data_IF_111204085413
#
_entry.id   IF_111204085413
#
_cell.length_a   1.000
_cell.length_b   1.000
_cell.length_c   1.000
_cell.angle_alpha   90.00
_cell.angle_beta   90.00
_cell.angle_gamma   90.00
#
_symmetry.space_group_name_H-M   'P 1'
#
loop_
_entity.id
_entity.type
_entity.pdbx_description
1 polymer ?
#
# COMPACT_ATOMS: atom_id res chain seq x y z
N UNK A 1 22.18 24.74 -15.23
CA UNK A 1 21.47 24.29 -15.88
C UNK A 1 20.81 22.78 -15.44
N UNK A 2 20.43 22.69 -14.09
CA UNK A 2 19.90 21.09 -13.47
C UNK A 2 18.82 20.62 -14.28
N UNK A 3 19.29 19.54 -15.30
CA UNK A 3 18.53 18.99 -15.81
C UNK A 3 17.33 18.22 -14.64
N UNK A 4 16.21 18.22 -15.27
CA UNK A 4 15.36 17.31 -14.00
C UNK A 4 15.37 15.93 -14.18
N UNK A 5 15.86 15.22 -13.60
CA UNK A 5 16.06 13.67 -13.85
C UNK A 5 14.75 13.27 -14.25
N UNK A 6 15.07 12.17 -15.66
CA UNK A 6 13.92 11.89 -16.69
C UNK A 6 13.31 11.10 -15.50
N UNK A 7 11.91 10.77 -15.66
CA UNK A 7 11.40 9.47 -15.28
C UNK A 7 11.87 8.38 -15.84
N UNK A 8 12.44 6.84 -15.09
CA UNK A 8 12.62 5.85 -15.91
C UNK A 8 11.28 5.48 -16.82
N UNK A 9 11.68 4.72 -17.89
CA UNK A 9 10.55 4.28 -18.64
C UNK A 9 9.51 2.99 -18.23
N UNK A 10 8.31 2.90 -18.66
CA UNK A 10 7.37 1.80 -18.28
C UNK A 10 8.47 0.32 -18.03
N UNK A 11 9.56 0.14 -19.35
CA UNK A 11 10.68 -0.74 -19.89
C UNK A 11 11.53 -1.50 -18.46
N UNK A 12 11.71 0.00 -17.57
CA UNK A 12 12.69 0.13 -17.00
C UNK A 12 12.29 -0.49 -15.71
N UNK A 13 11.01 0.47 -15.24
CA UNK A 13 10.60 -0.45 -14.57
C UNK A 13 9.61 -1.64 -14.32
N UNK A 14 9.34 -2.08 -15.32
CA UNK A 14 8.87 -3.56 -15.51
C UNK A 14 10.04 -4.47 -15.09
N UNK A 15 11.54 -4.29 -15.56
CA UNK A 15 12.38 -4.80 -15.72
C UNK A 15 12.96 -4.98 -14.24
N UNK A 16 12.71 -3.95 -13.58
CA UNK A 16 13.46 -3.68 -12.28
C UNK A 16 12.00 -4.57 -11.37
N UNK A 17 11.40 -4.42 -11.43
CA UNK A 17 9.72 -5.11 -10.85
C UNK A 17 10.23 -6.69 -10.70
N UNK A 18 10.57 -7.27 -12.12
CA UNK A 18 10.44 -8.81 -12.80
C UNK A 18 12.04 -8.94 -11.82
N UNK A 19 12.99 -8.10 -11.58
CA UNK A 19 14.15 -8.59 -10.66
C UNK A 19 14.18 -8.36 -9.62
N UNK A 20 13.56 -7.44 -8.77
CA UNK A 20 12.29 -7.48 -7.51
C UNK A 20 11.82 -9.21 -7.05
N UNK A 21 11.00 -9.47 -8.23
CA UNK A 21 10.07 -10.55 -7.41
C UNK A 21 11.42 -12.08 -7.77
N UNK A 22 12.15 -12.13 -8.21
CA UNK A 22 13.19 -12.71 -9.12
C UNK A 22 14.03 -13.29 -7.59
N UNK A 23 14.73 -11.93 -7.33
CA UNK A 23 15.22 -12.42 -5.90
C UNK A 23 15.05 -12.40 -4.63
N UNK A 24 13.51 -11.10 -4.61
CA UNK A 24 12.49 -11.71 -3.63
C UNK A 24 12.32 -13.13 -3.25
N UNK A 25 12.18 -14.18 -3.78
CA UNK A 25 12.27 -15.86 -3.76
C UNK A 25 12.54 -16.25 -2.80
N UNK A 26 14.50 -15.49 -2.45
CA UNK A 26 15.03 -16.19 -1.42
C UNK A 26 14.58 -15.65 0.10
N UNK A 27 14.45 -14.61 0.07
CA UNK A 27 13.95 -14.02 1.61
C UNK A 27 12.35 -14.39 1.81
N UNK A 28 12.10 -15.63 2.64
CA UNK A 28 11.03 -16.37 3.26
C UNK A 28 10.31 -15.39 4.60
N UNK A 29 10.36 -13.69 4.56
CA UNK A 29 9.86 -13.02 5.29
C UNK A 29 8.78 -12.09 5.14
N UNK A 30 7.26 -13.05 5.52
CA UNK A 30 6.56 -11.67 5.57
C UNK A 30 7.02 -11.18 6.93
N UNK A 31 7.39 -9.77 7.25
CA UNK A 31 8.12 -9.43 8.02
C UNK A 31 6.83 -9.25 9.49
N UNK A 32 7.12 -8.75 10.18
CA UNK A 32 5.62 -8.54 11.28
C UNK A 32 4.95 -7.55 10.88
N UNK A 33 5.28 -6.40 10.38
CA UNK A 33 4.95 -5.68 9.48
C UNK A 33 4.23 -5.62 8.72
N UNK A 34 4.38 -6.62 7.89
CA UNK A 34 3.43 -7.13 6.10
C UNK A 34 2.42 -7.33 6.97
N UNK A 35 2.66 -8.34 7.71
CA UNK A 35 1.66 -9.34 8.69
C UNK A 35 0.55 -8.15 8.91
N UNK A 36 1.03 -7.42 9.93
CA UNK A 36 0.56 -6.61 10.64
C UNK A 36 -0.55 -5.92 9.68
N UNK A 37 -0.04 -5.41 8.62
CA UNK A 37 -1.05 -4.73 7.46
C UNK A 37 -1.40 -5.24 7.13
N UNK A 38 -1.60 -6.50 6.36
CA UNK A 38 -2.63 -7.44 6.31
C UNK A 38 -3.91 -7.52 6.82
N UNK A 39 -3.47 -7.77 8.55
CA UNK A 39 -4.44 -7.89 9.27
C UNK A 39 -5.54 -6.49 9.46
N UNK A 40 -4.60 -5.75 9.57
CA UNK A 40 -5.67 -4.65 9.33
C UNK A 40 -6.56 -4.15 7.98
N UNK A 41 -5.98 -4.09 6.88
CA UNK A 41 -6.89 -4.26 5.43
C UNK A 41 -7.77 -5.60 5.92
N UNK A 42 -7.39 -6.85 6.27
CA UNK A 42 -8.62 -7.88 6.39
C UNK A 42 -9.48 -7.52 7.23
N UNK A 43 -9.53 -6.77 8.32
CA UNK A 43 -10.11 -6.50 9.21
C UNK A 43 -10.97 -5.08 8.81
N UNK A 44 -10.47 -4.19 8.31
CA UNK A 44 -11.56 -2.97 6.96
C UNK A 44 -12.08 -4.07 6.21
N UNK A 45 -12.20 -5.10 5.44
CA UNK A 45 -13.21 -5.72 4.38
C UNK A 45 -14.35 -6.20 5.10
N UNK A 46 -13.60 -6.94 6.37
CA UNK A 46 -14.58 -7.68 7.27
C UNK A 46 -15.80 -6.73 7.99
N UNK A 47 -15.40 -5.56 8.20
CA UNK A 47 -16.04 -4.61 8.73
C UNK A 47 -16.79 -3.98 7.61
N UNK A 48 -16.62 -4.24 6.04
CA UNK A 48 -17.77 -3.46 5.17
C UNK A 48 -19.16 -4.17 5.10
N UNK A 49 -19.30 -5.48 5.72
CA UNK A 49 -20.26 -6.53 6.01
C UNK A 49 -20.51 -6.87 4.34
N UNK A 50 -20.08 -7.19 3.05
CA UNK A 50 -19.98 -7.16 2.03
C UNK A 50 -20.14 -8.95 1.78
N UNK A 51 -20.88 -9.58 1.02
CA UNK A 51 -21.35 -10.70 0.56
C UNK A 51 -21.08 -11.16 -0.97
N UNK A 52 -19.84 -11.98 -0.47
CA UNK A 52 -19.63 -12.54 -1.88
C UNK A 52 -18.32 -10.90 -2.99
N UNK A 53 -17.95 -10.20 -2.53
CA UNK A 53 -17.72 -8.73 -2.93
C UNK A 53 -17.03 -9.69 -4.12
N UNK A 54 -16.82 -9.02 -5.29
CA UNK A 54 -15.39 -9.07 -6.20
C UNK A 54 -14.21 -7.75 -5.56
N UNK A 55 -13.25 -8.17 -5.81
CA UNK A 55 -12.12 -8.15 -5.05
C UNK A 55 -11.14 -7.59 -5.87
N UNK A 56 -10.51 -6.52 -6.38
CA UNK A 56 -9.02 -6.38 -6.86
C UNK A 56 -7.91 -6.32 -5.92
N UNK A 57 -6.90 -7.08 -6.32
CA UNK A 57 -5.33 -6.53 -5.58
C UNK A 57 -4.44 -5.89 -6.62
N UNK A 58 -4.43 -4.54 -6.52
CA UNK A 58 -3.90 -3.49 -7.44
C UNK A 58 -2.45 -3.28 -6.90
N UNK A 59 -1.26 -3.99 -7.92
CA UNK A 59 -0.12 -4.15 -7.22
C UNK A 59 -0.18 -5.45 -6.47
N UNK A 60 -0.66 -6.71 -6.80
CA UNK A 60 -0.55 -7.48 -6.87
C UNK A 60 0.78 -8.53 -6.17
N UNK A 61 2.13 -8.44 -7.02
CA UNK A 61 3.29 -8.62 -7.26
C UNK A 61 3.03 -10.24 -7.76
N UNK A 62 3.78 -11.19 -6.58
CA UNK A 62 3.67 -12.84 -6.85
C UNK A 62 2.19 -12.94 -5.68
N UNK A 63 1.04 -12.67 -5.70
CA UNK A 63 -0.29 -12.49 -4.95
C UNK A 63 -0.52 -13.28 -3.34
N UNK A 64 0.43 -13.08 -3.10
CA UNK A 64 0.57 -13.35 -1.52
C UNK A 64 -1.06 -12.77 -0.46
N UNK A 65 -1.10 -11.45 -1.27
CA UNK A 65 -2.59 -11.10 -0.76
C UNK A 65 -3.51 -11.23 -1.13
N UNK A 66 -3.46 -11.26 -2.53
CA UNK A 66 -4.45 -11.54 -3.33
C UNK A 66 -4.71 -12.91 -3.09
N UNK A 67 -4.61 -14.03 -2.43
CA UNK A 67 -4.62 -15.44 -1.82
C UNK A 67 -5.54 -15.04 -0.70
N UNK A 68 -5.24 -14.06 0.36
CA UNK A 68 -5.88 -13.86 1.12
C UNK A 68 -7.71 -13.30 0.85
N UNK A 69 -7.43 -12.75 0.01
CA UNK A 69 -8.76 -11.60 -0.34
C UNK A 69 -10.04 -12.87 -1.24
N UNK A 70 -9.51 -13.94 -1.33
CA UNK A 70 -10.48 -15.10 -1.54
C UNK A 70 -11.34 -15.90 -0.62
N UNK A 71 -10.86 -15.37 0.51
CA UNK A 71 -11.62 -15.63 1.72
C UNK A 71 -13.23 -15.09 1.93
N UNK A 72 -13.31 -13.93 0.98
CA UNK A 72 -14.49 -13.07 1.50
C UNK A 72 -15.23 -12.73 -0.09
N UNK A 73 -14.28 -13.46 -1.06
CA UNK A 73 -15.08 -13.28 -2.70
C UNK A 73 -14.01 -14.03 -4.21
N UNK A 74 -14.59 -13.41 -5.08
CA UNK A 74 -14.15 -13.18 -6.56
C UNK A 74 -13.12 -12.28 -6.22
N UNK A 75 -11.86 -12.87 -6.56
CA UNK A 75 -10.76 -12.19 -6.07
C UNK A 75 -9.74 -12.04 -7.92
N UNK A 76 -9.70 -10.86 -8.16
CA UNK A 76 -8.09 -10.55 -9.44
C UNK A 76 -7.30 -9.96 -8.87
N UNK A 77 -5.98 -9.94 -9.52
CA UNK A 77 -4.82 -9.15 -9.23
C UNK A 77 -4.39 -8.92 -10.54
N UNK A 78 -3.76 -7.49 -10.68
CA UNK A 78 -2.91 -7.21 -11.91
C UNK A 78 -1.38 -6.84 -11.24
N UNK A 79 -0.48 -7.06 -11.92
CA UNK A 79 0.80 -6.15 -11.85
C UNK A 79 1.36 -6.27 -12.87
N UNK A 80 2.12 -5.10 -13.18
CA UNK A 80 3.70 -4.57 -13.97
C UNK A 80 4.56 -6.13 -14.34
N UNK A 81 4.56 -6.49 -13.15
CA UNK A 81 5.81 -7.74 -13.62
C UNK A 81 4.99 -8.97 -14.08
N UNK A 82 5.38 -9.57 -15.23
CA UNK A 82 5.53 -10.74 -15.70
C UNK A 82 5.70 -12.19 -14.65
N UNK A 83 6.72 -11.60 -14.18
CA UNK A 83 7.36 -12.73 -13.12
C UNK A 83 6.57 -12.97 -11.88
N UNK A 84 6.18 -11.71 -11.26
CA UNK A 84 5.64 -11.91 -10.34
C UNK A 84 4.03 -12.37 -10.50
N UNK A 85 3.43 -12.26 -11.57
CA UNK A 85 2.04 -13.11 -11.99
C UNK A 85 2.36 -14.17 -12.25
N UNK A 86 3.65 -14.97 -12.64
CA UNK A 86 3.76 -16.43 -13.30
C UNK A 86 4.00 -16.57 -12.03
N UNK A 87 4.56 -16.29 -10.84
CA UNK A 87 4.74 -16.87 -9.54
C UNK A 87 3.29 -17.00 -8.73
N UNK A 88 2.19 -15.85 -9.06
CA UNK A 88 0.77 -15.97 -8.65
C UNK A 88 0.10 -16.61 -9.11
N UNK A 89 0.04 -17.25 -10.22
CA UNK A 89 -0.80 -18.00 -10.73
C UNK A 89 -0.10 -19.48 -10.47
N UNK A 90 0.61 -19.99 -9.79
CA UNK A 90 1.36 -20.75 -9.55
C UNK A 90 0.84 -20.96 -8.14
N UNK A 91 0.76 -20.06 -7.01
CA UNK A 91 0.22 -20.08 -6.32
C UNK A 91 -1.23 -20.22 -5.95
N UNK A 92 -1.58 -19.78 -6.60
CA UNK A 92 -3.47 -19.48 -6.92
C UNK A 92 -4.11 -19.49 -7.82
N UNK A 93 -4.09 -20.55 -8.97
CA UNK A 93 -4.58 -20.69 -10.29
C UNK A 93 -5.68 -20.58 -10.15
N UNK A 94 -6.79 -20.66 -9.30
CA UNK A 94 -8.72 -20.08 -9.09
C UNK A 94 -8.45 -18.60 -9.26
N UNK A 95 -7.24 -17.62 -8.85
CA UNK A 95 -7.44 -16.13 -9.22
C UNK A 95 -7.28 -15.92 -10.62
N UNK A 96 -7.62 -14.30 -11.17
CA UNK A 96 -7.71 -14.47 -12.37
C UNK A 96 -6.65 -13.20 -12.36
N UNK A 97 -5.40 -13.40 -12.68
CA UNK A 97 -4.30 -12.36 -12.99
C UNK A 97 -4.38 -12.11 -14.61
N UNK A 98 -3.99 -10.77 -14.12
CA UNK A 98 -3.51 -9.59 -15.63
C UNK A 98 -2.31 -9.17 -15.16
N UNK A 99 -1.32 -9.27 -16.23
CA UNK A 99 0.01 -8.51 -16.45
C UNK A 99 -0.33 -7.75 -17.36
N UNK A 100 -0.19 -6.18 -16.55
CA UNK A 100 -0.39 -5.43 -17.42
C UNK A 100 -0.23 -3.92 -16.62
N UNK A 101 0.20 -2.63 -17.04
CA UNK A 101 0.61 -1.15 -16.70
C UNK A 101 -0.85 -1.02 -16.00
N UNK A 102 -1.51 -0.74 -15.19
CA UNK A 102 -2.64 -0.64 -14.50
C UNK A 102 -3.55 0.53 -15.59
N UNK A 103 -2.78 1.71 -16.21
CA UNK A 103 -3.40 2.99 -16.68
C UNK A 103 -4.23 2.32 -18.00
N UNK A 104 -3.94 1.58 -18.47
CA UNK A 104 -4.25 0.79 -20.37
C UNK A 104 -4.81 -0.94 -19.81
N UNK A 105 -4.47 -1.35 -18.75
CA UNK A 105 -4.68 -2.78 -18.31
C UNK A 105 -6.64 -2.77 -19.22
N UNK A 106 -6.73 -3.98 -19.36
CA UNK A 106 -8.56 -4.46 -20.07
C UNK A 106 -9.02 -4.70 -18.81
N UNK A 107 -9.30 -3.48 -17.61
CA UNK A 107 -9.77 -4.14 -16.46
C UNK A 107 -11.03 -3.72 -16.84
N UNK A 108 -12.14 -4.25 -16.14
CA UNK A 108 -13.75 -3.55 -16.31
C UNK A 108 -13.80 -2.66 -15.81
N UNK A 109 -14.81 -1.67 -16.26
CA UNK A 109 -15.24 -0.02 -15.59
C UNK A 109 -16.30 -0.92 -14.80
N UNK A 110 -16.92 -0.42 -13.34
CA UNK A 110 -17.75 -0.13 -12.87
C UNK A 110 -17.84 -1.82 -11.72
N UNK A 111 -16.45 -2.74 -11.80
CA UNK A 111 -16.95 -4.04 -11.50
C UNK A 111 -16.68 -4.35 -10.46
N UNK A 112 -15.91 -4.19 -9.79
CA UNK A 112 -15.26 -4.28 -7.96
C UNK A 112 -15.88 -3.71 -7.40
N UNK A 113 -16.24 -4.22 -6.52
CA UNK A 113 -16.84 -3.96 -5.21
C UNK A 113 -15.74 -3.16 -4.46
N UNK A 114 -14.58 -3.89 -3.99
CA UNK A 114 -13.25 -3.31 -3.14
C UNK A 114 -12.21 -3.26 -4.11
N UNK A 115 -11.31 -2.43 -3.86
CA UNK A 115 -10.13 -2.20 -4.32
C UNK A 115 -8.95 -2.03 -3.57
N UNK A 116 -8.42 -3.00 -3.37
CA UNK A 116 -7.24 -2.98 -2.08
C UNK A 116 -5.65 -2.29 -3.05
N UNK A 117 -4.80 -1.67 -2.39
CA UNK A 117 -3.74 -1.21 -3.17
C UNK A 117 -2.84 -1.02 -2.57
N UNK A 118 -1.63 -2.30 -2.27
CA UNK A 118 -0.63 -1.99 -0.87
C UNK A 118 0.81 -1.61 -1.56
N UNK A 119 1.17 -0.48 -1.32
CA UNK A 119 2.38 0.18 -1.40
C UNK A 119 2.62 0.49 -2.89
N UNK A 120 2.09 0.64 -3.87
CA UNK A 120 1.91 0.96 -5.17
C UNK A 120 2.19 2.24 -5.43
N UNK A 121 1.70 2.92 -4.79
CA UNK A 121 1.20 4.41 -5.01
C UNK A 121 2.47 4.98 -5.24
N UNK A 122 3.45 4.50 -4.34
CA UNK A 122 4.92 5.90 -4.58
C UNK A 122 5.68 5.25 -5.41
N UNK A 123 5.36 4.20 -6.41
CA UNK A 123 6.13 3.49 -7.38
C UNK A 123 5.39 3.70 -8.84
N UNK A 124 4.71 4.45 -8.81
CA UNK A 124 4.26 5.45 -10.07
C UNK A 124 4.15 6.98 -10.28
N UNK A 125 4.34 6.83 -11.69
CA UNK A 125 5.03 8.42 -12.20
C UNK A 125 4.21 9.39 -11.98
N UNK A 126 2.72 9.01 -12.40
CA UNK A 126 1.34 9.86 -12.00
C UNK A 126 0.19 9.27 -11.10
N UNK A 127 0.37 9.94 -10.30
CA UNK A 127 -0.61 9.10 -8.87
C UNK A 127 -1.78 9.74 -9.09
N UNK A 128 -2.00 10.79 -9.52
CA UNK A 128 -3.60 10.76 -10.16
C UNK A 128 -4.04 10.23 -11.18
N UNK A 129 -3.59 10.02 -11.92
CA UNK A 129 -4.12 9.02 -13.12
C UNK A 129 -4.23 7.32 -12.66
N UNK A 130 -3.54 7.34 -11.32
CA UNK A 130 -3.62 6.12 -11.02
C UNK A 130 -4.88 6.02 -9.92
N UNK A 131 -5.18 7.15 -8.98
CA UNK A 131 -6.25 7.22 -8.52
C UNK A 131 -7.55 7.31 -9.32
N UNK A 132 -7.50 7.57 -10.26
CA UNK A 132 -8.56 8.00 -11.49
C UNK A 132 -8.80 6.47 -11.58
N UNK A 133 -8.21 5.72 -12.23
CA UNK A 133 -7.81 4.53 -12.90
C UNK A 133 -8.93 3.50 -11.36
N UNK A 134 -8.06 3.73 -10.33
CA UNK A 134 -8.86 2.90 -9.52
C UNK A 134 -9.80 3.51 -9.18
N UNK A 135 -10.59 4.56 -9.22
CA UNK A 135 -11.91 4.68 -8.96
C UNK A 135 -12.84 4.16 -10.51
N UNK A 136 -12.39 4.42 -11.56
CA UNK A 136 -12.79 3.79 -12.46
C UNK A 136 -12.96 2.05 -12.67
N UNK A 137 -12.48 1.16 -12.12
CA UNK A 137 -12.70 0.15 -12.06
C UNK A 137 -13.23 -0.28 -10.89
N UNK A 138 -14.06 0.78 -9.76
CA UNK A 138 -14.93 0.26 -8.44
C UNK A 138 -16.20 0.91 -9.18
N UNK A 139 -17.47 -0.10 -8.67
CA UNK A 139 -18.51 0.55 -8.63
C UNK A 139 -19.06 1.38 -8.44
N UNK A 140 -20.41 2.42 -8.21
CA UNK A 140 -20.23 3.29 -7.55
C UNK A 140 -20.60 3.04 -6.46
N UNK A 141 -20.00 3.74 -5.27
CA UNK A 141 -20.17 3.36 -3.75
C UNK A 141 -19.36 2.38 -3.37
N UNK A 142 -18.45 1.43 -4.55
CA UNK A 142 -17.27 0.79 -4.11
C UNK A 142 -16.48 1.41 -2.78
N UNK A 143 -15.18 0.17 -2.66
CA UNK A 143 -14.30 0.72 -1.37
C UNK A 143 -13.12 0.73 -2.33
N UNK A 144 -12.01 1.74 -1.53
CA UNK A 144 -10.69 1.77 -2.02
C UNK A 144 -10.22 1.36 -0.80
N UNK A 145 -8.97 0.54 -0.35
CA UNK A 145 -8.24 0.17 0.77
C UNK A 145 -6.68 0.38 0.04
N UNK A 146 -6.22 1.82 0.28
CA UNK A 146 -4.82 2.08 0.03
C UNK A 146 -3.68 2.03 1.25
N UNK A 147 -2.90 1.11 0.85
CA UNK A 147 -1.32 1.82 1.63
C UNK A 147 -0.16 2.27 1.02
N UNK A 148 0.43 2.90 2.15
CA UNK A 148 1.83 3.48 1.68
C UNK A 148 2.67 4.09 2.60
N UNK A 149 3.78 4.34 2.41
CA UNK A 149 4.90 4.53 3.13
C UNK A 149 4.70 5.62 3.37
N UNK A 150 4.61 6.86 4.66
CA UNK A 150 4.31 7.90 5.54
C UNK A 150 5.67 8.51 5.22
N UNK A 151 5.50 9.65 4.19
CA UNK A 151 6.94 10.14 3.78
C UNK A 151 7.34 10.96 5.27
N UNK A 152 6.36 11.75 6.32
CA UNK A 152 6.84 12.30 7.22
C UNK A 152 7.50 11.26 8.04
N UNK A 153 7.08 10.33 8.17
CA UNK A 153 8.36 9.40 9.31
C UNK A 153 9.27 9.09 8.27
N UNK A 154 8.96 8.58 7.22
CA UNK A 154 10.19 7.96 6.06
C UNK A 154 11.45 9.39 5.86
N UNK A 155 11.13 10.45 5.99
CA UNK A 155 11.95 11.33 6.50
C UNK A 155 12.79 12.04 7.98
N UNK A 156 12.22 10.61 8.19
CA UNK A 156 12.82 11.17 9.52
C UNK A 156 13.24 9.57 10.51
N UNK A 157 13.62 8.39 9.26
CA UNK A 157 13.84 7.18 9.71
C UNK A 157 15.51 6.99 10.35
N UNK A 158 16.44 8.47 10.22
CA UNK A 158 17.56 8.54 9.96
C UNK A 158 18.57 7.54 9.23
N UNK A 159 19.62 7.35 9.70
CA UNK A 159 20.43 6.50 8.48
C UNK A 159 19.99 5.00 8.53
N UNK A 160 18.59 5.00 8.66
CA UNK A 160 18.65 2.99 8.00
C UNK A 160 18.50 2.77 6.70
N UNK A 161 19.72 2.62 5.95
CA UNK A 161 19.78 2.17 4.84
C UNK A 161 19.02 1.76 3.47
N UNK A 162 17.43 2.64 3.86
CA UNK A 162 17.01 2.78 3.04
C UNK A 162 17.14 3.55 1.90
N UNK A 163 18.03 4.00 1.73
CA UNK A 163 18.36 5.17 0.99
C UNK A 163 18.79 4.81 -0.34
N UNK A 164 19.41 3.58 -0.97
CA UNK A 164 20.11 3.58 -1.80
C UNK A 164 19.02 2.51 -3.03
N UNK A 165 18.11 3.27 -3.25
CA UNK A 165 17.09 2.95 -4.35
C UNK A 165 17.64 2.70 -5.74
N UNK A 166 17.29 1.68 -6.58
CA UNK A 166 18.20 1.83 -8.00
C UNK A 166 17.35 2.94 -8.93
N UNK A 167 18.34 3.74 -9.68
CA UNK A 167 17.78 4.46 -10.73
C UNK A 167 16.59 4.44 -11.79
N UNK A 168 16.27 2.94 -11.68
CA UNK A 168 14.88 2.43 -12.31
C UNK A 168 14.00 2.46 -11.54
N UNK A 169 13.87 2.79 -10.34
CA UNK A 169 12.86 2.64 -8.90
C UNK A 169 12.22 3.86 -9.03
N UNK A 170 11.09 4.07 -9.09
CA UNK A 170 10.01 4.97 -8.51
C UNK A 170 10.17 5.24 -7.16
N UNK A 171 10.61 6.25 -6.48
CA UNK A 171 10.39 6.57 -5.34
C UNK A 171 9.11 7.97 -4.81
N UNK A 172 8.27 8.01 -5.19
CA UNK A 172 7.07 9.33 -5.05
C UNK A 172 6.59 9.03 -3.98
N UNK A 173 7.50 8.96 -2.66
CA UNK A 173 6.63 9.08 -1.31
C UNK A 173 5.26 10.53 -1.06
N UNK A 174 4.38 9.59 -0.31
CA UNK A 174 3.25 10.77 0.03
C UNK A 174 3.32 11.50 1.16
N UNK A 175 2.89 12.28 2.07
CA UNK A 175 2.42 12.22 3.00
C UNK A 175 0.97 11.95 3.26
N UNK A 176 0.67 12.04 4.68
CA UNK A 176 -1.10 11.73 4.41
C UNK A 176 -1.69 12.85 4.45
N UNK A 177 -1.54 14.08 4.18
CA UNK A 177 -2.39 15.32 3.86
C UNK A 177 -2.61 15.49 2.75
N UNK A 178 -1.54 14.91 1.64
CA UNK A 178 -1.19 14.70 0.01
C UNK A 178 -2.03 13.71 -0.42
N UNK A 179 -1.82 12.73 -0.28
CA UNK A 179 -2.61 11.29 0.16
C UNK A 179 -4.50 11.66 -0.29
N UNK A 180 -4.36 12.22 1.03
CA UNK A 180 -6.22 12.29 1.36
C UNK A 180 -6.70 13.55 0.53
N UNK A 181 -5.88 14.67 0.18
CA UNK A 181 -6.16 15.69 -0.69
C UNK A 181 -6.45 15.23 -2.43
N UNK A 182 -5.05 14.33 -3.01
CA UNK A 182 -5.17 13.62 -3.83
C UNK A 182 -6.97 12.68 -3.85
N UNK A 183 -7.17 11.99 -3.17
CA UNK A 183 -8.33 11.00 -3.38
C UNK A 183 -10.08 11.91 -2.86
N UNK A 184 -9.32 12.85 -2.22
CA UNK A 184 -10.77 13.82 -2.04
C UNK A 184 -11.66 13.88 -3.70
N UNK A 185 -11.19 14.09 -4.77
CA UNK A 185 -11.93 14.44 -6.31
C UNK A 185 -12.77 13.11 -6.31
N UNK A 186 -12.30 12.00 -5.79
CA UNK A 186 -13.03 10.44 -6.41
C UNK A 186 -13.75 10.03 -5.32
N UNK A 187 -13.14 10.01 -3.88
CA UNK A 187 -13.04 9.35 -2.79
C UNK A 187 -13.82 10.26 -1.59
N UNK A 188 -14.69 9.64 -0.44
CA UNK A 188 -14.76 10.06 0.34
C UNK A 188 -14.07 9.25 1.32
N UNK A 189 -13.44 9.91 2.17
CA UNK A 189 -12.60 8.78 3.17
C UNK A 189 -13.66 8.88 4.29
N UNK A 190 -13.43 7.42 4.69
CA UNK A 190 -14.08 6.57 5.70
C UNK A 190 -12.82 6.72 6.74
N UNK A 191 -11.88 5.64 6.87
CA UNK A 191 -11.16 6.12 7.94
C UNK A 191 -9.33 5.99 7.40
N UNK A 192 -9.05 6.84 7.90
CA UNK A 192 -7.49 7.34 7.90
C UNK A 192 -7.01 7.02 9.06
N UNK A 193 -5.56 6.24 9.01
CA UNK A 193 -4.53 5.95 10.04
C UNK A 193 -3.46 5.37 10.00
N UNK A 194 -2.03 5.45 10.72
CA UNK A 194 -1.25 4.83 10.54
C UNK A 194 -0.83 3.42 11.37
N UNK A 195 0.29 3.06 10.70
CA UNK A 195 0.26 1.66 12.01
C UNK A 195 1.91 1.63 12.28
N UNK A 196 2.78 1.20 13.09
CA UNK A 196 3.81 0.78 12.97
C UNK A 196 4.86 1.96 13.36
N UNK A 197 4.53 3.00 14.63
CA UNK A 197 5.26 3.67 15.26
C UNK A 197 6.56 3.84 15.03
N UNK A 198 7.39 4.89 14.12
CA UNK A 198 8.91 4.54 13.99
C UNK A 198 9.72 5.67 13.61
N UNK A 199 10.23 5.91 13.87
CA UNK A 199 11.26 7.28 13.04
C UNK A 199 12.35 7.66 14.67
N UNK A 200 13.28 8.54 13.97
CA UNK A 200 14.34 8.80 15.33
C UNK A 200 14.95 10.41 15.25
N UNK A 201 14.49 10.78 14.20
CA UNK A 201 14.45 12.66 14.15
C UNK A 201 13.42 13.05 14.48
N UNK A 202 13.68 14.79 15.04
CA UNK A 202 12.60 15.78 15.24
C UNK A 202 12.16 15.03 15.98
N UNK A 203 10.54 15.13 16.30
CA UNK A 203 9.78 15.09 17.26
C UNK A 203 9.50 13.60 17.61
N UNK A 204 9.63 12.59 16.54
CA UNK A 204 9.91 11.22 16.19
C UNK A 204 11.01 10.58 17.78
N UNK A 205 11.88 11.02 17.78
CA UNK A 205 13.07 11.00 18.52
C UNK A 205 12.22 11.08 20.27
N UNK A 206 11.67 11.92 20.48
CA UNK A 206 10.85 11.99 21.54
C UNK A 206 9.95 11.07 21.80
N UNK A 207 8.96 11.28 20.35
CA UNK A 207 7.65 9.93 20.56
C UNK A 207 7.69 8.68 20.39
N UNK A 208 9.13 8.41 20.38
CA UNK A 208 9.87 6.86 20.24
C UNK A 208 11.34 6.31 21.26
N UNK A 209 11.39 7.65 22.21
CA UNK A 209 12.29 7.74 22.92
C UNK A 209 11.86 6.65 24.17
N UNK A 210 13.32 5.47 23.88
CA UNK A 210 12.95 4.34 24.74
C UNK A 210 12.77 5.10 26.30
N UNK A 211 13.37 6.17 26.75
CA UNK A 211 13.32 6.08 28.40
C UNK A 211 12.10 6.91 28.52
N UNK A 212 11.11 7.88 27.58
CA UNK A 212 9.89 8.16 27.85
C UNK A 212 9.13 6.83 27.69
N UNK A 213 9.23 6.04 27.15
CA UNK A 213 8.27 4.81 26.44
C UNK A 213 8.12 3.81 28.09
N UNK A 214 9.60 3.83 28.32
CA UNK A 214 9.61 3.16 29.60
C UNK A 214 9.13 3.71 30.83
N UNK A 215 9.00 4.99 30.82
CA UNK A 215 8.44 5.23 31.84
C UNK A 215 6.98 5.40 32.19
N UNK A 216 6.18 5.78 30.30
CA UNK A 216 4.94 6.24 30.75
C UNK A 216 4.06 4.82 30.33
N UNK A 217 5.19 3.37 29.80
CA UNK A 217 4.74 2.23 30.33
C UNK A 217 4.35 1.91 31.98
N UNK A 218 4.44 2.25 32.72
CA UNK A 218 4.33 2.16 34.42
C UNK A 218 2.84 2.56 34.55
N UNK A 219 2.59 3.32 33.65
CA UNK A 219 1.22 4.07 33.92
C UNK A 219 0.14 3.67 33.13
N UNK A 220 0.86 3.27 31.64
CA UNK A 220 0.07 3.02 30.33
C UNK A 220 0.17 1.87 29.78
N UNK A 221 -0.49 0.57 29.31
CA UNK A 221 0.03 -0.45 28.54
C UNK A 221 0.75 0.07 26.88
N UNK A 222 1.19 -0.53 26.65
CA UNK A 222 2.75 -0.14 25.45
C UNK A 222 0.89 -0.01 24.05
N UNK A 223 0.70 -1.22 24.02
CA UNK A 223 -0.29 -1.30 22.95
C UNK A 223 -1.15 0.01 22.94
N UNK A 224 -1.56 0.33 24.39
CA UNK A 224 -2.52 2.13 24.16
C UNK A 224 -1.32 3.29 23.59
N UNK A 225 0.12 2.72 23.79
CA UNK A 225 0.98 4.40 23.74
C UNK A 225 0.99 4.10 22.01
N UNK A 226 1.13 3.02 21.96
CA UNK A 226 1.27 2.73 20.28
C UNK A 226 0.35 3.33 19.34
N UNK A 227 -0.90 2.56 19.88
CA UNK A 227 -2.34 3.16 19.20
C UNK A 227 -2.83 4.95 19.58
N UNK A 228 -2.03 5.50 20.08
CA UNK A 228 -2.40 7.19 20.39
C UNK A 228 -0.88 7.61 19.60
N UNK A 229 0.02 6.91 19.45
CA UNK A 229 1.30 7.49 18.28
C UNK A 229 0.54 7.05 16.74
N UNK A 230 0.27 5.92 16.90
CA UNK A 230 -0.57 5.70 15.32
C UNK A 230 -1.74 6.52 14.88
N UNK A 231 -2.84 6.71 15.92
CA UNK A 231 -3.35 7.93 15.60
C UNK A 231 -3.07 9.29 15.34
N UNK A 232 -2.34 9.73 16.21
CA UNK A 232 -1.23 11.12 15.83
C UNK A 232 -0.85 11.23 14.22
N UNK A 233 -0.16 9.66 13.88
CA UNK A 233 0.02 9.81 12.58
C UNK A 233 1.45 9.42 12.46
N UNK A 234 2.01 8.93 13.53
CA UNK A 234 3.84 8.28 13.78
C UNK A 234 3.78 7.46 13.38
N UNK A 235 2.97 6.80 12.45
CA UNK A 235 3.54 5.38 12.22
C UNK A 235 3.96 5.52 10.68
N UNK A 236 4.83 4.17 10.20
CA UNK A 236 5.63 4.41 9.29
C UNK A 236 4.89 3.85 8.18
N UNK A 237 3.67 3.26 8.19
CA UNK A 237 2.74 3.13 7.24
C UNK A 237 1.43 3.63 7.14
N UNK A 238 1.09 4.13 6.08
CA UNK A 238 -0.38 4.91 6.11
C UNK A 238 -1.74 4.23 5.70
N UNK A 239 -2.88 4.02 5.77
CA UNK A 239 -3.76 3.16 5.75
C UNK A 239 -4.88 4.15 5.50
N UNK A 240 -5.96 3.83 4.59
CA UNK A 240 -7.02 4.75 3.99
C UNK A 240 -8.24 4.06 3.30
N UNK A 241 -9.28 3.84 4.33
CA UNK A 241 -10.39 3.07 3.81
C UNK A 241 -11.26 4.37 3.30
N UNK A 242 -11.24 4.36 1.92
CA UNK A 242 -12.50 5.40 1.25
C UNK A 242 -13.27 4.68 0.30
N UNK A 243 -14.61 5.58 0.13
CA UNK A 243 -15.59 4.93 -0.65
C UNK A 243 -15.60 6.05 -2.33
N UNK A 244 -15.90 5.09 -2.96
CA UNK A 244 -16.13 5.77 -4.61
C UNK A 244 -17.23 6.65 -4.10
N UNK A 245 -17.08 8.13 -4.56
CA UNK A 245 -18.49 9.10 -4.72
C UNK A 245 -19.07 8.82 -6.22
N UNK A 246 -20.30 8.77 -5.65
CA UNK A 246 -21.18 8.20 -7.16
C UNK A 246 -20.35 10.23 -8.33
#
# INVERSE_FOLDING_TARGET
>A
MSSTPQLPSLDDQRQFWDWHWQHWKERRVLNDWTERRAQEILGLIRGLGLRQPRLLDLGCGRGWFAERLEEFGETHGIDLSPEGIAAARVRRPNIVYTVGNIYDAPLAKDYFDVVVSQEVIAHVDDQRKYLDRAAEVLKPGGYFIITTGNKYVMDRLGDVGWNVQPPQHIANQVSRGQLKKMLAPRFRILKSFTIIPHGQAGILRLVNSYKLNATARLLVPQEKLDSWKEKAGFGWQMIILAQKTV
#
